data_IF_786286259213
#
_entry.id   IF_786286259213
#
_cell.length_a   1.000
_cell.length_b   1.000
_cell.length_c   1.000
_cell.angle_alpha   90.00
_cell.angle_beta   90.00
_cell.angle_gamma   90.00
#
_symmetry.space_group_name_H-M   'P 1'
#
loop_
_entity.id
_entity.type
_entity.pdbx_description
1 polymer ?
#
# COMPACT_ATOMS: atom_id res chain seq x y z
N UNK A 1 -3.30 -31.83 -29.67
CA UNK A 1 -2.83 -33.56 -29.02
C UNK A 1 -2.30 -33.92 -29.66
N UNK A 2 -2.02 -33.99 -31.10
CA UNK A 2 -0.47 -34.57 -31.37
C UNK A 2 0.80 -34.12 -31.66
N UNK A 3 1.16 -33.12 -30.86
CA UNK A 3 2.43 -32.99 -31.43
C UNK A 3 3.33 -33.55 -29.54
N UNK A 4 4.00 -34.99 -29.80
CA UNK A 4 4.31 -35.84 -29.29
C UNK A 4 5.75 -35.34 -28.64
N UNK A 5 6.01 -34.47 -29.79
CA UNK A 5 7.86 -33.97 -30.25
C UNK A 5 8.14 -32.66 -29.86
N UNK A 6 7.28 -31.79 -29.36
CA UNK A 6 7.96 -30.68 -29.20
C UNK A 6 8.74 -30.95 -27.53
N UNK A 7 10.34 -30.85 -27.89
CA UNK A 7 11.24 -30.42 -26.58
C UNK A 7 10.65 -29.33 -25.59
N UNK A 8 10.72 -29.49 -24.82
CA UNK A 8 10.79 -28.84 -23.35
C UNK A 8 11.40 -27.51 -24.19
N UNK A 9 10.74 -26.48 -23.97
CA UNK A 9 11.52 -25.32 -24.35
C UNK A 9 11.69 -24.15 -23.26
N UNK A 10 13.21 -24.50 -22.96
CA UNK A 10 13.59 -23.31 -22.02
C UNK A 10 13.24 -22.44 -22.17
N UNK A 11 13.19 -20.90 -20.99
CA UNK A 11 13.65 -19.85 -21.73
C UNK A 11 15.16 -19.47 -21.74
N UNK A 12 15.32 -19.72 -22.83
CA UNK A 12 17.50 -19.23 -23.16
C UNK A 12 17.80 -17.78 -23.10
N UNK A 13 16.11 -17.08 -22.56
CA UNK A 13 16.41 -15.60 -23.14
C UNK A 13 17.60 -14.76 -21.90
N UNK A 14 17.32 -15.76 -20.66
CA UNK A 14 18.14 -15.17 -19.03
C UNK A 14 19.30 -16.46 -18.59
N UNK A 15 20.16 -16.20 -18.80
CA UNK A 15 21.71 -17.06 -18.20
C UNK A 15 21.22 -16.93 -16.75
N UNK A 16 21.39 -15.79 -16.02
CA UNK A 16 21.36 -15.84 -14.14
C UNK A 16 20.20 -14.93 -14.13
N UNK A 17 19.36 -15.64 -12.79
CA UNK A 17 18.66 -14.40 -11.93
C UNK A 17 18.57 -15.00 -10.74
N UNK A 18 19.31 -13.92 -10.30
CA UNK A 18 19.77 -13.91 -8.77
C UNK A 18 19.33 -12.85 -7.60
N UNK A 19 19.04 -12.89 -6.67
CA UNK A 19 18.67 -11.99 -5.55
C UNK A 19 19.64 -11.07 -5.13
N UNK A 20 19.78 -10.10 -5.03
CA UNK A 20 20.67 -9.49 -4.39
C UNK A 20 20.16 -8.64 -3.15
N UNK A 21 20.82 -8.45 -1.93
CA UNK A 21 20.59 -7.67 -0.54
C UNK A 21 21.29 -6.64 -0.62
N UNK A 22 20.53 -5.23 -0.43
CA UNK A 22 21.18 -4.05 -0.15
C UNK A 22 20.72 -3.62 1.08
N UNK A 23 21.68 -3.13 1.69
CA UNK A 23 21.35 -1.99 3.21
C UNK A 23 21.17 -0.51 3.05
N UNK A 24 20.70 -0.07 4.30
CA UNK A 24 20.70 1.37 4.09
C UNK A 24 22.04 1.82 4.54
N UNK A 25 22.21 2.94 4.24
CA UNK A 25 24.00 3.34 4.17
C UNK A 25 24.30 3.19 5.54
N UNK A 26 25.49 2.73 6.13
CA UNK A 26 26.01 2.42 7.52
C UNK A 26 25.76 3.97 7.99
N UNK A 27 25.29 3.03 9.42
CA UNK A 27 25.75 4.15 10.50
C UNK A 27 23.89 4.92 10.41
N UNK A 28 23.04 4.16 9.57
CA UNK A 28 21.37 4.89 9.44
C UNK A 28 20.95 4.58 10.55
N UNK A 29 20.25 5.18 11.16
CA UNK A 29 19.37 4.54 12.78
C UNK A 29 18.47 4.25 11.86
N UNK A 30 17.79 3.12 12.50
CA UNK A 30 16.82 2.28 12.51
C UNK A 30 15.52 2.72 13.20
N UNK A 31 15.68 3.16 14.22
CA UNK A 31 14.58 3.25 15.28
C UNK A 31 13.98 4.60 16.31
N UNK A 32 14.82 5.60 15.38
CA UNK A 32 14.65 7.13 15.43
C UNK A 32 13.85 7.74 14.29
N UNK A 33 12.97 8.28 14.54
CA UNK A 33 12.20 9.38 13.48
C UNK A 33 13.22 9.81 12.06
N UNK A 34 13.28 9.47 11.08
CA UNK A 34 14.28 10.10 10.00
C UNK A 34 14.49 9.12 8.97
N UNK A 35 15.44 9.58 7.70
CA UNK A 35 15.20 8.57 6.21
C UNK A 35 16.30 7.56 6.63
N UNK A 36 15.98 6.23 6.17
CA UNK A 36 16.15 5.05 5.92
C UNK A 36 16.58 5.00 4.16
N UNK A 37 17.57 5.33 3.63
CA UNK A 37 17.76 4.98 2.05
C UNK A 37 18.48 3.92 1.84
N UNK A 38 18.33 3.40 0.81
CA UNK A 38 18.81 1.69 0.18
C UNK A 38 19.21 2.09 -1.14
N UNK A 39 19.97 1.85 -1.62
CA UNK A 39 20.73 2.46 -2.95
C UNK A 39 21.87 1.45 -3.71
N UNK A 40 20.80 1.14 -5.03
CA UNK A 40 21.09 0.39 -5.85
C UNK A 40 21.78 0.47 -7.09
N UNK A 41 22.89 0.90 -7.17
CA UNK A 41 23.76 0.87 -8.39
C UNK A 41 24.89 0.12 -9.03
N UNK A 42 24.75 -0.60 -9.85
CA UNK A 42 25.50 -1.66 -10.67
C UNK A 42 25.51 -1.32 -11.67
N UNK A 43 27.22 -1.39 -12.01
CA UNK A 43 26.62 -1.21 -13.89
C UNK A 43 26.81 -2.50 -14.50
N UNK A 44 26.44 -2.36 -15.84
CA UNK A 44 25.93 -3.42 -16.54
C UNK A 44 25.18 -4.66 -15.69
N UNK A 45 24.12 -4.27 -15.32
CA UNK A 45 22.78 -5.22 -14.41
C UNK A 45 21.53 -4.83 -14.62
N UNK A 46 20.88 -5.94 -15.29
CA UNK A 46 19.71 -5.70 -15.17
C UNK A 46 19.10 -5.99 -14.08
N UNK A 47 17.67 -4.86 -13.66
CA UNK A 47 17.20 -5.24 -12.68
C UNK A 47 15.73 -5.19 -12.48
N UNK A 48 15.20 -6.41 -12.17
CA UNK A 48 14.00 -6.64 -11.83
C UNK A 48 12.61 -6.28 -10.72
N UNK A 49 12.65 -4.43 -10.50
CA UNK A 49 11.91 -4.28 -9.01
C UNK A 49 10.53 -4.82 -9.16
N UNK A 50 9.60 -5.21 -9.96
CA UNK A 50 8.49 -5.92 -9.52
C UNK A 50 8.67 -7.44 -8.53
N UNK A 51 9.73 -7.75 -8.81
CA UNK A 51 9.72 -8.87 -8.11
C UNK A 51 10.53 -9.10 -6.68
N UNK A 52 11.28 -7.45 -6.48
CA UNK A 52 11.65 -7.21 -5.46
C UNK A 52 11.04 -6.92 -4.14
N UNK A 53 11.83 -6.97 -2.76
CA UNK A 53 10.63 -7.23 -1.56
C UNK A 53 11.68 -6.51 -0.76
N UNK A 54 10.89 -6.49 0.41
CA UNK A 54 12.11 -5.95 1.74
C UNK A 54 11.74 -6.73 2.91
N UNK A 55 12.88 -7.02 3.68
CA UNK A 55 12.74 -7.61 5.12
C UNK A 55 13.17 -6.89 5.66
N UNK A 56 12.04 -6.92 6.88
CA UNK A 56 12.22 -5.97 7.89
C UNK A 56 12.33 -6.46 9.11
N UNK A 57 13.15 -6.97 9.98
CA UNK A 57 13.38 -7.46 11.52
C UNK A 57 13.65 -6.49 12.35
N UNK A 58 12.94 -7.36 13.84
CA UNK A 58 13.20 -6.67 15.27
C UNK A 58 12.11 -6.97 15.82
N UNK A 59 12.21 -6.20 17.31
CA UNK A 59 11.44 -6.92 18.18
C UNK A 59 10.57 -6.18 18.49
N UNK A 60 9.42 -6.35 19.09
CA UNK A 60 8.21 -6.05 20.03
C UNK A 60 8.52 -6.08 21.35
N UNK A 61 8.77 -4.88 21.76
CA UNK A 61 8.87 -5.23 23.58
C UNK A 61 8.38 -4.25 24.40
N UNK A 62 7.91 -4.31 25.69
CA UNK A 62 7.17 -2.98 26.42
C UNK A 62 8.63 -1.92 26.22
N UNK A 63 8.51 -0.51 26.60
CA UNK A 63 8.68 0.71 26.87
C UNK A 63 10.18 0.25 27.36
N UNK A 64 10.11 0.05 28.42
CA UNK A 64 11.90 -0.30 29.08
C UNK A 64 12.06 -1.47 28.45
N UNK A 65 12.31 -1.91 27.66
CA UNK A 65 12.50 -3.01 26.68
C UNK A 65 12.48 -4.57 27.03
N UNK A 66 11.75 -4.51 28.29
CA UNK A 66 11.29 -6.50 28.51
C UNK A 66 9.90 -6.62 28.04
N UNK A 67 10.26 -7.92 27.65
CA UNK A 67 9.66 -8.92 27.25
C UNK A 67 8.23 -8.78 27.40
N UNK A 68 7.19 -9.03 26.88
CA UNK A 68 5.40 -9.17 26.73
C UNK A 68 5.54 -10.58 27.79
N UNK A 69 4.56 -11.18 28.76
CA UNK A 69 4.23 -11.92 28.74
C UNK A 69 3.17 -12.33 27.64
N UNK A 70 3.31 -13.90 28.41
CA UNK A 70 1.90 -14.77 27.08
C UNK A 70 0.39 -13.80 27.51
N UNK A 71 -0.14 -13.92 28.60
CA UNK A 71 -0.96 -13.00 28.85
C UNK A 71 -1.31 -11.58 28.45
N UNK A 72 -0.24 -10.81 28.29
CA UNK A 72 -0.71 -9.41 27.78
C UNK A 72 -1.45 -9.02 26.82
N UNK A 73 -2.34 -8.57 26.46
CA UNK A 73 -3.05 -8.47 25.36
C UNK A 73 -2.19 -7.52 24.34
N UNK A 74 -1.64 -7.32 23.61
CA UNK A 74 -0.90 -6.98 22.57
C UNK A 74 -0.38 -7.38 21.24
N UNK A 75 -0.28 -6.74 19.72
CA UNK A 75 0.41 -7.11 18.65
C UNK A 75 0.69 -5.98 18.10
N UNK A 76 1.60 -6.27 17.20
CA UNK A 76 1.68 -5.50 15.75
C UNK A 76 0.09 -5.22 15.53
N UNK A 77 -0.52 -4.48 14.79
CA UNK A 77 -1.80 -4.39 13.93
C UNK A 77 -1.88 -4.77 12.57
N UNK A 78 -3.22 -5.27 12.51
CA UNK A 78 -2.95 -5.43 10.50
C UNK A 78 -1.90 -4.69 9.89
N UNK A 79 -1.09 -5.04 8.87
CA UNK A 79 -0.27 -4.71 7.94
C UNK A 79 0.65 -3.26 9.19
N UNK A 80 0.78 -4.09 10.07
CA UNK A 80 1.25 -2.78 10.89
C UNK A 80 2.69 -2.05 10.95
N UNK A 81 3.70 -2.60 10.20
CA UNK A 81 5.35 -2.79 8.79
C UNK A 81 4.74 -1.36 8.47
N UNK A 82 3.94 -1.30 7.82
CA UNK A 82 3.42 -0.04 6.92
C UNK A 82 3.41 1.37 7.89
N UNK A 83 2.58 1.04 8.90
CA UNK A 83 2.44 2.03 9.86
C UNK A 83 4.29 2.56 10.84
N UNK A 84 4.40 1.98 10.74
CA UNK A 84 6.33 2.50 11.01
C UNK A 84 6.58 3.57 10.22
N UNK A 85 5.78 3.95 8.70
CA UNK A 85 6.95 5.02 8.16
C UNK A 85 5.80 5.83 7.86
N UNK A 86 6.15 7.30 7.52
CA UNK A 86 5.17 8.54 7.07
C UNK A 86 5.32 8.50 5.71
N UNK A 87 6.05 8.27 5.09
CA UNK A 87 6.08 8.13 3.65
C UNK A 87 7.61 6.79 3.07
N UNK A 88 7.13 6.31 2.02
CA UNK A 88 7.96 5.45 1.03
C UNK A 88 8.17 6.36 -0.28
N UNK A 89 9.04 5.98 -0.80
CA UNK A 89 9.59 6.90 -2.09
C UNK A 89 10.41 5.50 -2.62
N UNK A 90 9.88 5.84 -4.20
CA UNK A 90 10.82 5.21 -5.15
C UNK A 90 11.38 6.01 -6.58
N UNK A 91 12.82 6.19 -6.38
CA UNK A 91 13.24 6.90 -7.29
C UNK A 91 14.25 6.38 -8.13
N UNK A 92 14.31 7.10 -10.01
CA UNK A 92 15.31 6.07 -10.65
C UNK A 92 16.08 7.17 -10.97
N UNK A 93 17.48 7.09 -11.07
CA UNK A 93 18.45 8.13 -11.23
C UNK A 93 18.10 9.39 -10.69
N UNK A 94 17.46 9.69 -9.63
CA UNK A 94 16.81 10.73 -9.40
C UNK A 94 15.47 11.75 -9.53
N UNK A 95 14.71 10.90 -10.51
CA UNK A 95 13.69 11.21 -10.98
C UNK A 95 12.63 10.23 -10.01
N UNK A 96 11.18 10.84 -9.05
CA UNK A 96 10.73 10.27 -8.06
C UNK A 96 9.49 9.22 -9.48
N UNK A 97 9.33 8.34 -9.28
CA UNK A 97 8.80 7.42 -9.87
C UNK A 97 7.26 7.50 -8.91
N UNK A 98 7.78 6.84 -8.07
CA UNK A 98 6.23 7.37 -7.14
C UNK A 98 6.34 7.38 -5.21
N UNK A 99 5.66 8.41 -4.88
CA UNK A 99 5.93 8.32 -3.72
C UNK A 99 4.67 8.05 -2.70
N UNK A 100 4.70 7.56 -1.59
CA UNK A 100 3.26 7.00 -1.12
C UNK A 100 3.72 7.66 0.16
N UNK A 101 2.80 8.41 1.01
CA UNK A 101 2.39 9.14 2.06
C UNK A 101 1.18 8.06 3.14
N UNK A 102 1.50 7.94 4.19
CA UNK A 102 0.54 7.59 4.96
C UNK A 102 0.75 5.52 4.09
N UNK A 103 1.89 5.15 4.42
CA UNK A 103 1.84 3.79 3.58
C UNK A 103 0.81 3.07 4.41
N UNK A 104 0.93 3.10 5.76
CA UNK A 104 0.08 2.13 6.34
C UNK A 104 -1.48 2.14 6.10
N UNK A 105 -2.09 3.73 5.88
CA UNK A 105 -3.47 3.24 6.19
C UNK A 105 -3.57 3.21 4.21
N UNK A 106 -2.79 3.25 3.52
CA UNK A 106 -2.91 3.33 1.96
C UNK A 106 -2.78 1.88 1.75
N UNK A 107 -1.98 1.27 2.13
CA UNK A 107 -1.51 -0.49 1.46
C UNK A 107 -2.65 -1.23 2.75
N UNK A 108 -3.41 -0.54 3.73
CA UNK A 108 -4.41 -1.13 3.68
C UNK A 108 -5.33 -1.21 3.62
N UNK A 109 -6.48 0.12 3.09
CA UNK A 109 -7.41 0.24 1.82
C UNK A 109 -7.19 -0.52 1.12
N UNK A 110 -5.62 -0.54 0.32
CA UNK A 110 -5.79 -1.25 -0.82
C UNK A 110 -6.08 -2.96 -0.79
N UNK A 111 -5.33 -3.28 0.45
CA UNK A 111 -4.89 -4.75 1.18
C UNK A 111 -6.25 -5.16 0.64
N UNK A 112 -7.11 -4.86 1.90
CA UNK A 112 -8.78 -4.87 1.87
C UNK A 112 -9.35 -5.08 0.79
N UNK A 113 -9.21 -4.37 -0.38
CA UNK A 113 -10.17 -4.21 -1.18
C UNK A 113 -9.51 -5.14 -2.58
N UNK A 114 -8.20 -5.40 -2.36
CA UNK A 114 -7.59 -6.38 -3.44
C UNK A 114 -7.48 -8.04 -2.69
N UNK A 115 -6.55 -8.12 -1.86
CA UNK A 115 -6.44 -9.43 -1.28
C UNK A 115 -7.17 -10.48 -1.60
N UNK A 116 -7.26 -11.71 -1.72
CA UNK A 116 -8.43 -12.79 -1.53
C UNK A 116 -8.41 -12.80 -0.19
N UNK A 117 -9.68 -13.88 0.39
CA UNK A 117 -9.97 -14.12 1.75
C UNK A 117 -8.36 -15.40 2.47
N UNK A 118 -8.37 -16.25 1.34
CA UNK A 118 -7.09 -16.59 2.19
C UNK A 118 -5.31 -16.46 1.87
N UNK A 119 -4.68 -15.19 1.09
CA UNK A 119 -3.88 -14.59 1.68
C UNK A 119 -3.75 -14.50 2.90
N UNK A 120 -5.03 -14.47 3.81
CA UNK A 120 -4.04 -13.92 5.01
C UNK A 120 -3.66 -15.39 5.54
N UNK A 121 -3.83 -16.26 5.01
CA UNK A 121 -3.71 -17.74 5.98
C UNK A 121 -2.18 -18.55 5.06
N UNK A 122 -1.88 -17.43 4.30
CA UNK A 122 -0.71 -18.10 3.30
C UNK A 122 0.56 -16.99 3.54
N UNK A 123 0.69 -16.45 2.73
CA UNK A 123 1.55 -15.48 2.15
C UNK A 123 1.43 -13.92 2.79
N UNK A 124 0.42 -13.41 3.40
CA UNK A 124 -0.22 -12.31 4.08
C UNK A 124 0.53 -12.55 5.09
N UNK A 125 0.44 -13.51 5.82
CA UNK A 125 0.91 -13.44 7.35
C UNK A 125 2.60 -13.49 7.42
N UNK A 126 3.11 -13.70 5.99
CA UNK A 126 4.84 -13.19 6.61
C UNK A 126 4.88 -12.01 5.77
N UNK A 127 3.99 -11.24 6.11
CA UNK A 127 4.18 -9.34 5.85
C UNK A 127 3.20 -9.23 6.86
N UNK A 128 3.00 -9.77 7.88
CA UNK A 128 2.17 -9.85 9.31
C UNK A 128 0.82 -8.85 8.41
N UNK A 129 0.40 -9.68 7.71
CA UNK A 129 -1.36 -9.33 7.34
C UNK A 129 -1.87 -10.39 7.24
N UNK A 130 -2.97 -10.29 9.05
CA UNK A 130 -4.11 -10.94 9.25
C UNK A 130 -5.21 -10.05 9.50
N UNK A 131 -6.44 -9.99 8.76
CA UNK A 131 -7.29 -8.63 9.23
C UNK A 131 -7.97 -9.01 10.47
N UNK A 132 -8.87 -7.77 11.50
CA UNK A 132 -9.10 -7.65 12.25
C UNK A 132 -10.65 -8.80 11.59
N UNK A 133 -11.48 -8.82 12.44
CA UNK A 133 -12.48 -9.40 12.54
C UNK A 133 -13.45 -9.24 14.33
N UNK A 134 -14.48 -9.52 14.15
CA UNK A 134 -15.54 -9.03 15.46
C UNK A 134 -15.71 -7.57 15.44
N UNK A 135 -15.99 -6.88 16.71
CA UNK A 135 -16.30 -5.49 16.84
C UNK A 135 -14.96 -4.90 17.26
N UNK A 136 -14.80 -3.83 16.68
CA UNK A 136 -13.33 -3.53 17.37
C UNK A 136 -12.87 -2.98 19.05
N UNK A 137 -14.03 -3.67 19.93
CA UNK A 137 -13.56 -3.20 20.69
C UNK A 137 -13.43 -4.45 22.13
N UNK A 138 -13.99 -5.56 21.04
CA UNK A 138 -13.91 -6.94 21.54
C UNK A 138 -12.67 -7.72 20.93
N UNK A 139 -11.37 -7.37 21.84
CA UNK A 139 -10.33 -7.96 21.26
C UNK A 139 -10.30 -9.71 21.85
N UNK A 140 -11.17 -10.39 22.58
CA UNK A 140 -11.14 -11.71 22.93
C UNK A 140 -11.79 -12.50 21.69
N UNK A 141 -12.74 -11.45 21.12
CA UNK A 141 -13.31 -12.23 19.35
C UNK A 141 -12.44 -11.68 18.15
N UNK A 142 -11.55 -11.00 18.54
CA UNK A 142 -10.64 -10.52 17.49
C UNK A 142 -9.87 -12.10 16.94
N UNK A 143 -10.37 -12.54 15.89
CA UNK A 143 -9.37 -13.86 15.31
C UNK A 143 -7.62 -12.93 14.97
N UNK A 144 -7.79 -12.28 14.00
CA UNK A 144 -6.82 -11.81 13.37
C UNK A 144 -6.30 -10.83 14.13
N UNK A 145 -6.56 -10.45 15.35
CA UNK A 145 -5.29 -10.00 16.89
C UNK A 145 -4.92 -11.14 17.45
N UNK A 146 -5.75 -12.21 17.81
CA UNK A 146 -5.16 -13.86 18.27
C UNK A 146 -3.94 -14.27 17.41
N UNK A 147 -4.32 -14.03 15.77
CA UNK A 147 -3.22 -14.94 15.38
C UNK A 147 -2.05 -13.42 15.06
N UNK A 148 -2.00 -12.72 15.17
CA UNK A 148 -0.86 -11.49 15.35
C UNK A 148 0.22 -11.82 16.52
N UNK A 149 -1.08 -11.72 17.80
CA UNK A 149 -0.21 -12.06 18.87
C UNK A 149 0.54 -13.03 19.25
N UNK A 150 -0.25 -14.55 18.42
CA UNK A 150 0.33 -15.74 18.82
C UNK A 150 1.95 -15.73 17.89
N UNK A 151 1.58 -15.35 16.60
CA UNK A 151 2.98 -15.24 16.15
C UNK A 151 4.28 -14.60 17.05
N UNK A 152 3.57 -12.97 17.01
CA UNK A 152 4.61 -12.01 17.99
C UNK A 152 5.02 -12.32 19.03
N UNK A 153 4.03 -12.88 20.23
CA UNK A 153 4.31 -12.65 21.15
C UNK A 153 4.45 -14.44 21.83
N UNK A 154 3.42 -15.37 21.64
CA UNK A 154 3.20 -16.30 22.05
C UNK A 154 4.25 -17.47 21.61
N UNK A 155 5.07 -17.63 20.16
CA UNK A 155 5.41 -18.37 19.69
C UNK A 155 6.73 -18.19 19.56
N UNK A 156 7.78 -17.08 19.48
CA UNK A 156 9.23 -16.81 19.36
C UNK A 156 9.76 -16.71 20.46
N UNK A 157 11.24 -16.95 20.28
CA UNK A 157 12.05 -17.09 21.72
C UNK A 157 13.42 -16.21 20.82
N UNK A 158 13.89 -15.07 21.51
CA UNK A 158 13.18 -14.37 22.23
C UNK A 158 12.00 -14.00 21.82
N UNK A 159 10.59 -13.87 23.04
CA UNK A 159 9.35 -13.25 22.35
C UNK A 159 9.93 -11.89 22.15
N UNK A 160 8.75 -11.59 21.32
CA UNK A 160 8.06 -10.22 20.88
C UNK A 160 9.30 -10.16 19.16
N UNK A 161 10.24 -11.28 18.65
CA UNK A 161 10.85 -11.08 17.62
C UNK A 161 10.35 -11.46 16.24
N UNK A 162 10.69 -10.69 15.71
CA UNK A 162 9.68 -10.75 13.91
C UNK A 162 10.71 -10.75 12.73
N UNK A 163 10.54 -11.34 11.61
CA UNK A 163 11.30 -11.51 10.37
C UNK A 163 10.11 -11.28 9.20
N UNK A 164 10.07 -10.03 8.41
CA UNK A 164 8.92 -10.01 7.55
C UNK A 164 9.56 -9.61 6.24
N UNK A 165 8.56 -10.41 5.40
CA UNK A 165 9.00 -10.49 3.77
C UNK A 165 8.32 -9.30 3.34
N UNK A 166 7.81 -8.06 2.68
CA UNK A 166 7.01 -7.49 1.82
C UNK A 166 7.36 -7.15 0.54
N UNK A 167 6.74 -7.67 -0.69
CA UNK A 167 7.19 -7.09 -1.69
C UNK A 167 7.19 -5.73 -2.06
N UNK A 168 7.49 -5.29 -2.96
CA UNK A 168 7.31 -4.13 -3.73
C UNK A 168 5.92 -3.78 -4.14
N UNK A 169 5.91 -4.38 -4.96
CA UNK A 169 4.66 -4.47 -5.70
C UNK A 169 3.04 -4.74 -4.72
N UNK A 170 3.25 -4.71 -3.42
CA UNK A 170 2.10 -4.28 -2.50
C UNK A 170 2.24 -2.47 -1.94
N UNK A 171 3.21 -2.46 -2.55
CA UNK A 171 3.32 -0.73 -1.97
C UNK A 171 3.17 0.21 -2.69
N UNK A 172 4.31 -0.48 -3.84
CA UNK A 172 4.60 0.94 -5.42
C UNK A 172 3.35 0.12 -6.48
N UNK A 173 2.56 0.95 -6.94
CA UNK A 173 1.75 0.11 -7.98
C UNK A 173 2.84 0.27 -9.59
N UNK A 174 3.88 1.19 -9.60
CA UNK A 174 5.12 0.55 -10.64
C UNK A 174 5.78 -0.91 -10.40
N UNK A 175 6.10 -1.15 -9.32
CA UNK A 175 6.18 -2.38 -9.08
C UNK A 175 5.88 -3.60 -9.72
N UNK A 176 4.19 -3.39 -8.93
CA UNK A 176 2.81 -3.69 -9.44
C UNK A 176 2.37 -4.24 -10.89
N UNK A 177 2.77 -3.04 -11.92
CA UNK A 177 2.64 -3.00 -12.99
C UNK A 177 3.05 -3.29 -14.04
N UNK A 178 5.01 -2.88 -13.82
CA UNK A 178 5.62 -2.84 -14.11
C UNK A 178 6.47 -4.39 -14.34
N UNK A 179 5.47 -5.69 -14.71
CA UNK A 179 6.59 -6.90 -14.99
C UNK A 179 7.72 -6.98 -15.58
N UNK A 180 9.10 -5.65 -15.71
CA UNK A 180 9.83 -6.24 -16.50
C UNK A 180 11.17 -5.60 -16.08
N UNK A 181 12.03 -6.20 -16.85
CA UNK A 181 13.42 -5.47 -16.46
C UNK A 181 13.68 -4.15 -16.61
N UNK A 182 14.94 -3.40 -15.69
CA UNK A 182 14.83 -2.12 -15.92
C UNK A 182 16.53 -1.76 -15.87
N UNK A 183 17.35 -1.39 -16.89
CA UNK A 183 18.67 -1.30 -17.07
C UNK A 183 18.66 0.08 -17.08
N UNK A 184 20.15 0.29 -16.63
CA UNK A 184 20.77 1.66 -16.70
C UNK A 184 20.21 3.10 -15.71
N UNK A 185 19.95 2.27 -14.65
CA UNK A 185 19.10 3.47 -13.64
C UNK A 185 19.52 3.10 -12.13
N UNK A 186 20.32 3.78 -11.94
CA UNK A 186 20.59 4.00 -9.78
C UNK A 186 18.86 4.18 -9.27
N UNK A 187 18.97 2.75 -8.61
CA UNK A 187 17.36 2.52 -7.87
C UNK A 187 17.32 3.15 -6.77
N UNK A 188 16.55 4.02 -5.93
CA UNK A 188 16.85 4.61 -4.64
C UNK A 188 15.40 4.59 -3.90
N UNK A 189 15.49 3.55 -2.76
CA UNK A 189 14.07 3.07 -1.78
C UNK A 189 14.33 4.08 -0.52
N UNK A 190 13.63 5.58 -0.17
CA UNK A 190 13.56 5.87 0.97
C UNK A 190 12.68 5.25 1.60
N UNK A 191 12.64 5.23 2.67
CA UNK A 191 11.39 4.86 3.29
C UNK A 191 12.04 6.04 5.07
N UNK A 192 10.64 6.77 5.14
CA UNK A 192 10.71 7.59 6.46
C UNK A 192 10.24 7.45 7.57
N UNK A 193 11.37 6.68 8.89
CA UNK A 193 10.89 6.53 9.87
C UNK A 193 9.70 7.17 10.62
N UNK A 194 8.58 6.67 11.17
CA UNK A 194 8.11 7.70 12.55
C UNK A 194 8.16 7.05 13.81
N UNK A 195 7.26 7.13 14.06
CA UNK A 195 7.07 6.92 16.09
C UNK A 195 5.96 5.60 16.04
N UNK A 196 6.54 4.18 16.62
CA UNK A 196 5.89 3.13 16.92
C UNK A 196 4.32 2.78 16.99
N UNK A 197 3.94 4.30 17.60
CA UNK A 197 2.15 4.33 18.32
C UNK A 197 1.17 3.90 17.15
N UNK A 198 1.46 4.13 15.95
CA UNK A 198 0.14 3.55 14.83
C UNK A 198 0.85 2.17 14.67
N UNK A 199 1.37 1.37 14.98
CA UNK A 199 2.14 0.31 14.49
C UNK A 199 1.73 -0.73 15.42
N UNK A 200 1.71 -0.32 16.80
CA UNK A 200 1.09 -1.78 18.23
C UNK A 200 -0.07 -0.87 18.03
N UNK A 201 -0.67 -2.26 18.98
CA UNK A 201 -2.13 -1.76 19.19
C UNK A 201 -1.87 -3.48 20.61
N UNK A 202 -2.96 -2.64 21.56
CA UNK A 202 -2.66 -2.76 22.95
C UNK A 202 -3.96 -2.41 23.64
N UNK A 203 -4.09 -3.75 24.70
CA UNK A 203 -4.97 -3.04 26.20
C UNK A 203 -3.99 -1.77 27.35
N UNK A 204 -5.33 -1.16 27.82
CA UNK A 204 -4.39 -0.61 28.63
C UNK A 204 -2.93 -0.88 29.74
N UNK A 205 -4.03 -2.16 30.18
CA UNK A 205 -3.15 -3.35 31.06
C UNK A 205 -1.56 -3.39 30.69
N UNK A 206 -1.50 -4.18 29.47
CA UNK A 206 -0.30 -4.28 28.37
C UNK A 206 0.99 -3.45 29.46
N UNK A 207 0.85 -2.04 29.14
CA UNK A 207 1.28 -0.83 29.31
C UNK A 207 2.56 -0.81 27.92
N UNK A 208 2.80 0.48 27.94
CA UNK A 208 3.31 0.86 26.72
C UNK A 208 4.39 0.14 25.68
N UNK A 209 3.90 -0.25 24.41
CA UNK A 209 5.07 -1.12 24.14
C UNK A 209 6.44 -0.06 22.71
N UNK A 210 6.89 -0.44 22.26
CA UNK A 210 8.32 -0.20 21.60
C UNK A 210 8.60 -1.08 20.41
N UNK A 211 8.46 -1.09 19.76
CA UNK A 211 9.40 -1.63 17.98
C UNK A 211 10.86 -1.67 17.71
N UNK A 212 12.30 -2.50 18.17
CA UNK A 212 13.14 -1.80 18.12
C UNK A 212 13.46 -2.82 16.69
N UNK A 213 13.75 -1.74 15.48
CA UNK A 213 14.37 -2.71 13.96
C UNK A 213 15.44 -3.19 13.60
N UNK A 214 15.99 -4.43 13.82
CA UNK A 214 17.40 -5.07 13.89
C UNK A 214 18.12 -4.89 12.60
N UNK A 215 17.13 -4.81 11.23
CA UNK A 215 17.49 -4.85 9.85
C UNK A 215 16.65 -4.64 8.83
N UNK A 216 16.66 -3.86 8.42
CA UNK A 216 15.73 -3.42 6.47
C UNK A 216 16.67 -3.57 5.83
N UNK A 217 16.51 -4.08 4.83
CA UNK A 217 17.19 -4.62 3.35
C UNK A 217 16.39 -4.45 2.55
N UNK A 218 16.37 -4.14 1.41
CA UNK A 218 16.02 -4.33 0.10
C UNK A 218 16.62 -5.48 -0.56
N UNK A 219 16.04 -7.26 -1.39
CA UNK A 219 16.17 -7.66 -1.87
C UNK A 219 15.48 -7.51 -3.15
N UNK A 220 16.47 -7.28 -4.77
CA UNK A 220 16.14 -7.25 -5.69
C UNK A 220 16.88 -7.96 -6.87
N UNK A 221 16.05 -8.60 -7.86
CA UNK A 221 16.81 -9.21 -8.66
C UNK A 221 17.75 -8.96 -9.53
N UNK A 222 18.94 -9.48 -9.53
CA UNK A 222 19.91 -8.95 -11.02
C UNK A 222 19.30 -10.33 -11.72
N UNK A 223 19.40 -9.64 -13.44
CA UNK A 223 19.47 -10.56 -14.13
C UNK A 223 20.40 -10.41 -15.11
N UNK A 224 20.93 -11.16 -15.67
CA UNK A 224 21.51 -11.24 -16.86
C UNK A 224 21.08 -12.19 -17.93
N UNK A 225 21.01 -11.45 -19.01
CA UNK A 225 20.29 -11.89 -20.48
C UNK A 225 21.29 -12.10 -20.79
N UNK A 226 20.76 -13.96 -21.67
CA UNK A 226 21.48 -14.17 -22.82
C UNK A 226 22.58 -13.14 -23.92
N UNK A 227 23.34 -13.59 -24.18
CA UNK A 227 24.31 -12.48 -25.47
C UNK A 227 23.32 -11.87 -26.73
N UNK A 228 22.79 -12.75 -27.39
CA UNK A 228 21.85 -12.74 -28.16
C UNK A 228 21.01 -11.62 -28.05
N UNK A 229 19.94 -11.86 -26.62
CA UNK A 229 18.89 -10.58 -26.34
C UNK A 229 19.97 -9.48 -25.58
N UNK A 230 21.00 -9.81 -24.86
CA UNK A 230 21.77 -8.55 -24.70
C UNK A 230 22.20 -7.22 -25.48
N UNK A 231 22.19 -7.98 -26.71
CA UNK A 231 22.86 -6.96 -27.71
C UNK A 231 21.75 -6.73 -28.37
N UNK A 232 20.18 -7.12 -28.62
CA UNK A 232 19.14 -6.20 -29.14
C UNK A 232 18.92 -5.10 -28.28
N UNK A 233 18.99 -5.54 -26.95
CA UNK A 233 18.84 -4.59 -25.82
C UNK A 233 19.75 -2.96 -26.26
N UNK A 234 21.12 -3.72 -26.35
CA UNK A 234 21.60 -2.34 -26.69
C UNK A 234 21.80 -1.88 -27.55
N UNK A 235 21.39 -2.36 -28.89
CA UNK A 235 20.72 -1.64 -30.30
C UNK A 235 19.38 -0.84 -29.72
N UNK A 236 18.85 -0.98 -29.27
CA UNK A 236 17.23 -0.27 -29.23
C UNK A 236 17.97 0.26 -27.65
N UNK A 237 18.67 0.40 -26.87
CA UNK A 237 19.56 2.06 -26.51
C UNK A 237 20.01 2.90 -27.42
N UNK A 238 21.16 2.08 -27.99
CA UNK A 238 21.85 3.08 -28.85
C UNK A 238 20.79 3.95 -29.88
N UNK A 239 20.16 3.01 -30.17
CA UNK A 239 19.06 4.00 -31.30
C UNK A 239 17.95 4.71 -30.53
N UNK A 240 18.60 5.13 -29.40
CA UNK A 240 17.77 6.16 -28.23
C UNK A 240 16.26 5.68 -28.48
N UNK A 241 15.33 4.67 -28.45
CA UNK A 241 14.47 3.91 -28.33
C UNK A 241 13.62 5.08 -26.88
N UNK A 242 12.96 5.67 -27.61
CA UNK A 242 11.66 6.04 -26.17
C UNK A 242 11.08 4.61 -25.71
N UNK A 243 10.98 4.65 -24.68
CA UNK A 243 10.38 3.61 -23.93
C UNK A 243 9.31 3.77 -22.99
N UNK A 244 8.05 3.69 -23.15
CA UNK A 244 6.16 4.44 -22.41
C UNK A 244 6.02 3.57 -21.53
N UNK A 245 6.33 3.85 -20.44
CA UNK A 245 5.92 2.48 -19.58
C UNK A 245 4.88 3.60 -18.51
N UNK A 246 3.02 2.46 -18.85
CA UNK A 246 2.54 3.21 -18.26
C UNK A 246 2.21 2.41 -16.65
N UNK A 247 1.53 2.43 -15.90
CA UNK A 247 1.27 1.75 -14.56
C UNK A 247 0.16 2.89 -13.77
N UNK A 248 -0.60 2.01 -12.79
CA UNK A 248 -1.15 2.20 -11.86
C UNK A 248 -0.26 3.01 -10.65
N UNK A 249 -0.17 4.47 -10.66
CA UNK A 249 0.09 5.18 -9.36
C UNK A 249 -1.11 5.33 -8.04
N UNK A 250 -0.12 5.39 -6.54
CA UNK A 250 -0.73 5.49 -5.61
C UNK A 250 -0.65 6.78 -5.19
N UNK A 251 -1.12 7.66 -4.77
CA UNK A 251 -1.15 8.36 -3.77
C UNK A 251 -2.04 8.83 -2.37
N UNK A 252 -1.42 8.92 -1.27
CA UNK A 252 -2.52 8.64 0.00
C UNK A 252 -2.21 10.30 0.44
N UNK A 253 -3.55 11.00 0.71
CA UNK A 253 -3.53 12.42 1.46
C UNK A 253 -4.45 12.09 2.59
N UNK A 254 -3.92 12.72 4.04
CA UNK A 254 -4.48 13.14 5.11
C UNK A 254 -5.16 14.53 5.51
N UNK A 255 -6.43 15.00 6.10
CA UNK A 255 -6.70 15.97 6.89
C UNK A 255 -7.69 15.45 7.90
N UNK A 256 -7.56 16.90 8.99
CA UNK A 256 -8.51 16.41 9.73
C UNK A 256 -9.45 16.79 9.30
N UNK A 257 -10.44 16.48 10.09
CA UNK A 257 -12.07 16.54 10.18
C UNK A 257 -12.64 17.39 10.60
N UNK A 258 -13.38 18.56 10.72
CA UNK A 258 -13.79 19.99 11.28
C UNK A 258 -15.45 18.58 12.45
N UNK A 259 -15.29 18.84 13.42
CA UNK A 259 -16.82 18.37 14.50
C UNK A 259 -18.25 19.32 13.40
N UNK A 260 -18.40 18.96 12.51
CA UNK A 260 -19.41 19.97 11.81
C UNK A 260 -20.23 18.52 11.10
N UNK A 261 -21.63 18.61 10.52
CA UNK A 261 -22.05 18.00 9.79
C UNK A 261 -21.81 17.77 7.76
N UNK A 262 -21.37 18.52 7.91
CA UNK A 262 -20.75 19.02 6.62
C UNK A 262 -19.19 19.39 6.64
N UNK A 263 -18.35 18.31 5.05
CA UNK A 263 -16.99 18.52 4.90
C UNK A 263 -17.06 18.86 3.45
N UNK A 264 -16.39 19.55 3.21
CA UNK A 264 -15.32 19.74 1.94
C UNK A 264 -13.73 19.70 2.37
N UNK A 265 -13.12 19.19 1.04
CA UNK A 265 -11.77 18.69 0.76
C UNK A 265 -11.16 18.34 -0.41
N UNK A 266 -10.57 19.07 -0.59
CA UNK A 266 -9.88 19.66 -2.26
C UNK A 266 -8.53 18.59 -1.84
N UNK A 267 -8.13 18.07 -2.88
CA UNK A 267 -7.21 17.20 -2.68
C UNK A 267 -5.85 17.88 -3.51
N UNK A 268 -4.84 17.76 -3.12
CA UNK A 268 -3.58 18.71 -3.84
C UNK A 268 -3.40 17.92 -5.51
N UNK A 269 -3.61 18.43 -6.54
CA UNK A 269 -3.32 17.89 -7.95
C UNK A 269 -2.13 18.52 -8.19
N UNK A 270 -1.47 17.13 -8.65
CA UNK A 270 0.07 17.44 -8.40
C UNK A 270 0.03 17.75 -10.67
N UNK A 271 0.68 18.64 -10.73
CA UNK A 271 0.98 19.74 -12.20
C UNK A 271 1.44 18.20 -13.32
N UNK A 272 1.02 17.00 -13.39
CA UNK A 272 0.74 15.75 -14.21
C UNK A 272 -0.42 15.70 -14.47
N UNK A 273 -0.32 15.54 -16.04
CA UNK A 273 -1.66 14.72 -16.84
C UNK A 273 -1.57 13.00 -16.24
N UNK A 274 -1.88 13.04 -14.94
CA UNK A 274 -2.03 11.81 -14.27
C UNK A 274 -3.89 11.65 -14.46
N UNK A 275 -4.35 10.71 -15.02
CA UNK A 275 -5.75 10.74 -15.08
C UNK A 275 -6.06 9.56 -13.94
N UNK A 276 -6.87 10.58 -12.72
CA UNK A 276 -7.15 9.51 -11.44
C UNK A 276 -8.10 8.23 -12.43
N UNK A 277 -8.15 6.91 -11.54
CA UNK A 277 -9.15 6.12 -11.70
C UNK A 277 -10.02 5.55 -10.85
N UNK A 278 -9.91 5.66 -9.66
CA UNK A 278 -10.23 5.48 -8.61
C UNK A 278 -9.96 6.36 -7.09
N UNK A 279 -10.99 6.74 -6.46
CA UNK A 279 -10.46 7.57 -5.29
C UNK A 279 -11.34 7.02 -4.05
N UNK A 280 -10.47 6.02 -3.18
CA UNK A 280 -10.66 5.54 -1.68
C UNK A 280 -10.37 6.57 -0.37
N UNK A 281 -11.71 6.57 0.18
CA UNK A 281 -11.87 7.83 1.13
C UNK A 281 -12.18 6.64 2.67
N UNK A 282 -11.43 7.01 3.65
CA UNK A 282 -11.95 6.48 4.91
C UNK A 282 -11.75 7.78 6.01
N UNK A 283 -12.22 6.60 7.13
CA UNK A 283 -11.83 7.81 8.08
C UNK A 283 -11.57 7.31 9.41
N UNK A 284 -10.52 8.15 10.26
CA UNK A 284 -10.04 7.31 11.73
C UNK A 284 -10.20 8.48 12.48
N UNK A 285 -10.59 7.97 13.90
CA UNK A 285 -11.34 8.64 15.10
C UNK A 285 -10.24 8.33 16.20
N UNK A 286 -9.32 8.85 16.92
CA UNK A 286 -9.00 9.05 17.86
C UNK A 286 -7.69 7.67 18.00
N UNK A 287 -7.28 7.91 16.51
CA UNK A 287 -6.08 6.43 16.24
C UNK A 287 -4.54 7.07 16.06
N UNK A 288 -4.58 8.02 15.73
CA UNK A 288 -2.80 8.68 15.25
C UNK A 288 -2.63 8.64 16.44
N UNK A 289 -1.48 8.81 16.61
CA UNK A 289 -0.28 8.37 17.92
C UNK A 289 -1.11 7.15 18.93
N UNK A 290 -1.90 6.62 18.83
CA UNK A 290 -2.16 5.91 19.99
C UNK A 290 -2.53 4.48 19.75
N UNK A 291 -1.92 3.90 21.05
CA UNK A 291 -1.69 2.02 20.87
C UNK A 291 -2.54 1.80 21.49
N UNK A 292 -3.42 1.96 22.10
CA UNK A 292 -5.00 1.74 22.52
C UNK A 292 -6.20 1.88 21.24
N UNK A 293 -5.76 2.20 20.30
CA UNK A 293 -6.62 2.35 19.05
C UNK A 293 -6.45 1.64 18.06
N UNK A 294 -6.88 1.02 17.30
CA UNK A 294 -6.23 0.25 16.63
C UNK A 294 -6.07 0.84 14.89
N UNK A 295 -4.95 1.51 14.41
CA UNK A 295 -4.95 1.98 12.93
C UNK A 295 -5.42 1.27 11.96
N UNK A 296 -5.73 0.06 11.68
CA UNK A 296 -6.16 -1.20 10.74
C UNK A 296 -7.15 -1.07 10.68
N UNK A 297 -7.79 -0.02 11.29
CA UNK A 297 -9.40 -0.46 10.99
C UNK A 297 -10.33 0.77 11.04
N UNK A 298 -10.90 1.46 9.80
CA UNK A 298 -11.73 2.47 9.84
C UNK A 298 -13.12 2.69 10.65
N UNK A 299 -13.65 3.96 10.10
CA UNK A 299 -14.62 4.23 11.08
C UNK A 299 -15.91 4.81 10.36
N UNK A 300 -17.17 4.69 10.26
CA UNK A 300 -18.21 4.97 9.30
C UNK A 300 -18.36 6.54 9.49
N UNK A 301 -18.17 7.17 11.02
CA UNK A 301 -18.52 8.33 11.32
C UNK A 301 -20.26 8.61 11.06
N UNK A 302 -21.18 7.78 11.13
CA UNK A 302 -22.30 7.99 11.21
C UNK A 302 -22.41 8.68 9.69
N UNK A 303 -21.52 8.53 8.70
CA UNK A 303 -21.53 9.17 7.36
C UNK A 303 -23.11 9.34 6.72
N UNK A 304 -23.96 9.93 6.39
CA UNK A 304 -25.04 10.12 5.76
C UNK A 304 -24.62 10.36 3.81
N UNK A 305 -24.06 11.02 3.74
CA UNK A 305 -23.62 11.01 1.67
C UNK A 305 -22.22 11.56 1.82
N UNK A 306 -21.71 10.58 0.72
CA UNK A 306 -20.14 11.36 0.16
C UNK A 306 -20.00 10.89 -1.10
N UNK A 307 -19.42 11.89 -1.62
CA UNK A 307 -19.05 12.61 -3.28
C UNK A 307 -17.98 12.90 -3.71
N UNK A 308 -17.43 12.76 -4.82
CA UNK A 308 -16.62 13.46 -5.12
C UNK A 308 -16.75 14.03 -6.64
N UNK A 309 -16.29 15.17 -6.57
CA UNK A 309 -16.16 15.98 -8.41
C UNK A 309 -14.99 16.20 -8.70
N UNK A 310 -14.27 15.43 -9.64
CA UNK A 310 -13.75 16.00 -10.48
C UNK A 310 -14.28 17.37 -11.53
N UNK A 311 -13.39 18.19 -11.43
CA UNK A 311 -13.36 19.22 -11.84
C UNK A 311 -15.08 19.79 -11.71
N UNK A 312 -15.75 19.46 -12.65
CA UNK A 312 -17.68 20.04 -12.11
C UNK A 312 -18.95 18.42 -12.36
N UNK A 313 -17.68 17.85 -12.59
CA UNK A 313 -18.43 16.38 -12.87
C UNK A 313 -18.36 15.93 -11.40
N UNK A 314 -19.89 14.85 -11.26
CA UNK A 314 -19.92 14.39 -9.76
C UNK A 314 -19.94 13.11 -10.19
N UNK A 315 -19.51 12.44 -8.67
CA UNK A 315 -19.31 10.66 -8.59
C UNK A 315 -19.32 10.50 -6.89
N UNK A 316 -20.48 9.44 -6.85
CA UNK A 316 -21.45 9.15 -7.80
C UNK A 316 -22.94 10.06 -7.93
N UNK A 317 -23.26 9.95 -9.43
CA UNK A 317 -24.34 11.16 -9.57
C UNK A 317 -25.65 11.30 -8.85
N UNK A 318 -26.17 10.04 -8.16
CA UNK A 318 -27.09 9.65 -6.58
C UNK A 318 -26.14 9.81 -5.64
N UNK A 319 -27.13 10.44 -4.76
CA UNK A 319 -26.44 10.24 -3.10
C UNK A 319 -26.40 8.63 -3.01
N UNK A 320 -25.60 8.55 -1.41
CA UNK A 320 -25.79 6.94 -1.05
C UNK A 320 -27.34 7.15 -0.02
N UNK A 321 -27.48 7.80 0.84
CA UNK A 321 -28.31 8.21 1.65
C UNK A 321 -28.10 7.18 2.72
N UNK A 322 -26.89 7.03 3.41
CA UNK A 322 -26.71 5.76 4.07
C UNK A 322 -26.96 6.50 5.63
N UNK A 323 -27.59 4.95 6.37
CA UNK A 323 -28.03 5.04 7.79
C UNK A 323 -27.19 3.71 7.99
N UNK A 324 -25.98 3.42 8.61
CA UNK A 324 -25.22 2.94 9.09
C UNK A 324 -26.21 1.83 10.45
N UNK A 325 -26.40 2.99 10.99
CA UNK A 325 -27.61 2.28 12.47
C UNK A 325 -28.74 1.29 11.76
N UNK A 326 -29.20 1.66 10.39
CA UNK A 326 -30.35 0.92 9.56
C UNK A 326 -30.22 -0.16 9.40
N UNK A 327 -29.04 -0.20 8.77
CA UNK A 327 -28.15 -0.82 7.79
C UNK A 327 -28.21 -0.67 6.13
N UNK A 328 -28.48 0.45 6.48
CA UNK A 328 -28.60 1.36 4.93
C UNK A 328 -27.42 1.79 4.01
N UNK A 329 -26.65 0.62 3.86
CA UNK A 329 -25.20 0.89 3.20
C UNK A 329 -24.95 -0.18 1.82
N UNK A 330 -25.81 -0.58 1.53
CA UNK A 330 -25.80 -1.45 0.65
C UNK A 330 -25.08 -1.48 -0.68
N UNK A 331 -25.09 0.02 -1.32
CA UNK A 331 -24.66 0.98 -2.46
C UNK A 331 -23.29 0.77 -1.70
N UNK A 332 -22.44 1.64 -0.92
CA UNK A 332 -21.06 1.88 -0.60
C UNK A 332 -20.34 0.49 -0.87
N UNK A 333 -21.09 -0.55 0.12
CA UNK A 333 -20.57 -1.53 -0.13
C UNK A 333 -20.91 -2.34 -1.43
N UNK A 334 -21.33 -2.23 -2.05
CA UNK A 334 -21.28 -2.52 -3.40
C UNK A 334 -20.12 -2.48 -4.47
N UNK A 335 -19.80 -0.93 -4.29
CA UNK A 335 -19.08 -0.49 -4.80
C UNK A 335 -17.88 -0.92 -4.45
N UNK A 336 -17.33 -0.70 -3.34
CA UNK A 336 -16.09 -1.36 -2.24
C UNK A 336 -16.03 -2.51 -2.78
N UNK A 337 -17.42 -3.60 -2.72
CA UNK A 337 -16.91 -4.98 -3.23
C UNK A 337 -16.31 -5.55 -4.41
N UNK A 338 -16.84 -4.44 -5.41
CA UNK A 338 -16.59 -4.57 -7.22
C UNK A 338 -15.18 -3.89 -7.28
N UNK A 339 -14.53 -3.63 -6.34
CA UNK A 339 -13.39 -2.36 -6.76
C UNK A 339 -12.33 -3.85 -7.21
N UNK A 340 -11.97 -4.81 -6.69
CA UNK A 340 -11.09 -5.96 -7.14
C UNK A 340 -11.76 -6.45 -8.48
N UNK A 341 -12.78 -6.84 -8.57
CA UNK A 341 -13.46 -7.03 -10.10
C UNK A 341 -13.08 -6.16 -11.15
N UNK A 342 -13.66 -4.81 -10.98
CA UNK A 342 -13.45 -3.40 -11.60
C UNK A 342 -11.83 -3.35 -12.04
N UNK A 343 -11.06 -3.39 -11.25
CA UNK A 343 -9.97 -3.06 -11.53
C UNK A 343 -8.78 -3.70 -11.93
N UNK A 344 -9.04 -5.03 -11.54
CA UNK A 344 -8.41 -6.43 -12.21
C UNK A 344 -8.64 -6.77 -13.13
N UNK A 345 -9.99 -6.62 -13.86
CA UNK A 345 -10.86 -7.43 -14.74
C UNK A 345 -11.34 -8.72 -14.72
N UNK A 346 -11.74 -9.25 -13.43
CA UNK A 346 -11.91 -10.60 -12.65
C UNK A 346 -13.28 -10.43 -13.43
N UNK A 347 -13.60 -11.89 -12.92
CA UNK A 347 -15.33 -11.94 -13.04
C UNK A 347 -15.70 -11.72 -11.37
N UNK A 348 -16.97 -11.03 -11.18
CA UNK A 348 -17.50 -10.49 -10.16
C UNK A 348 -17.99 -12.11 -9.15
N UNK A 349 -18.37 -12.79 -9.91
CA UNK A 349 -18.37 -14.30 -8.87
C UNK A 349 -16.95 -14.66 -8.38
N UNK A 350 -15.96 -14.53 -9.06
CA UNK A 350 -14.48 -15.37 -9.08
C UNK A 350 -14.06 -13.87 -8.15
N UNK A 351 -14.20 -13.07 -8.49
CA UNK A 351 -13.47 -12.15 -7.61
C UNK A 351 -14.39 -11.58 -5.67
N UNK A 352 -14.07 -12.83 -5.02
CA UNK A 352 -14.59 -12.67 -3.97
C UNK A 352 -14.10 -11.56 -2.87
N UNK A 353 -14.52 -10.28 -2.40
CA UNK A 353 -14.21 -9.35 -2.08
C UNK A 353 -13.81 -9.87 -0.58
N UNK A 354 -12.57 -9.17 0.60
CA UNK A 354 -11.95 -9.71 1.16
C UNK A 354 -13.14 -9.14 2.54
N UNK A 355 -14.41 -8.79 2.40
CA UNK A 355 -14.80 -7.46 3.74
C UNK A 355 -16.43 -8.24 3.69
N UNK A 356 -17.13 -8.63 4.55
CA UNK A 356 -18.14 -9.02 4.55
C UNK A 356 -18.90 -7.88 4.89
N UNK A 357 -20.45 -7.53 4.61
CA UNK A 357 -21.22 -6.58 4.91
C UNK A 357 -21.16 -6.12 6.73
N UNK A 358 -21.03 -7.07 6.93
CA UNK A 358 -20.92 -6.67 8.80
C UNK A 358 -19.52 -5.99 9.02
N UNK A 359 -18.25 -6.35 8.48
CA UNK A 359 -17.04 -5.91 8.88
C UNK A 359 -16.97 -4.51 8.09
N UNK A 360 -17.79 -4.20 6.79
CA UNK A 360 -17.73 -3.16 6.41
C UNK A 360 -18.17 -2.41 7.11
N UNK A 361 -19.48 -2.45 7.63
CA UNK A 361 -19.88 -1.77 8.59
C UNK A 361 -18.95 -1.28 9.96
N UNK A 362 -18.38 -2.79 10.47
CA UNK A 362 -18.13 -2.28 11.72
C UNK A 362 -16.39 -1.96 11.78
N UNK A 363 -15.69 -2.58 10.90
CA UNK A 363 -14.35 -1.82 10.87
C UNK A 363 -13.57 -1.56 9.72
N UNK A 364 -14.56 -1.44 8.31
CA UNK A 364 -13.97 -1.43 7.19
C UNK A 364 -15.04 -0.58 6.29
N UNK A 365 -15.28 0.66 7.07
CA UNK A 365 -16.45 1.66 6.03
C UNK A 365 -15.36 2.31 5.01
N UNK A 366 -14.94 1.73 3.72
CA UNK A 366 -14.19 2.29 2.54
C UNK A 366 -15.07 2.46 1.69
N UNK A 367 -15.25 4.07 1.42
CA UNK A 367 -15.51 4.89 0.01
C UNK A 367 -15.10 4.54 -0.78
N UNK A 368 -15.49 4.25 -2.21
CA UNK A 368 -14.91 3.75 -3.54
C UNK A 368 -15.28 4.07 -4.32
N UNK A 369 -14.95 5.00 -5.28
CA UNK A 369 -15.50 5.98 -6.24
C UNK A 369 -14.58 5.53 -7.54
N UNK A 370 -15.46 4.81 -8.40
CA UNK A 370 -14.80 4.33 -9.92
C UNK A 370 -14.80 5.37 -10.96
N UNK A 371 -14.10 6.21 -10.90
CA UNK A 371 -13.83 7.52 -12.00
C UNK A 371 -12.83 7.72 -13.24
N UNK A 372 -12.82 6.07 -13.88
CA UNK A 372 -11.53 5.57 -14.76
C UNK A 372 -12.90 6.05 -16.18
N UNK A 373 -13.90 5.98 -15.83
CA UNK A 373 -14.23 6.43 -17.33
C UNK A 373 -14.66 7.70 -17.31
N UNK A 374 -14.11 8.43 -17.46
CA UNK A 374 -13.63 10.04 -17.80
C UNK A 374 -13.85 10.43 -19.12
N UNK A 375 -14.53 11.67 -19.99
CA UNK A 375 -14.55 12.24 -21.14
C UNK A 375 -12.62 12.43 -21.50
N UNK A 376 -12.66 12.65 -22.78
CA UNK A 376 -11.28 12.40 -23.38
C UNK A 376 -10.64 14.36 -22.66
N UNK A 377 -11.53 14.80 -22.83
CA UNK A 377 -11.43 16.45 -22.04
C UNK A 377 -9.99 16.10 -20.79
N UNK A 378 -10.62 15.66 -19.62
CA UNK A 378 -10.65 15.46 -18.32
C UNK A 378 -9.17 14.87 -18.36
N UNK A 379 -8.67 13.58 -19.62
CA UNK A 379 -7.58 12.90 -19.47
C UNK A 379 -6.34 13.97 -19.55
N UNK A 380 -6.12 14.87 -20.54
CA UNK A 380 -5.46 15.77 -20.57
C UNK A 380 -5.54 17.14 -20.33
N UNK A 381 -6.48 17.37 -19.13
CA UNK A 381 -5.73 18.65 -18.11
C UNK A 381 -6.20 18.33 -16.91
N UNK A 382 -5.71 19.66 -16.30
CA UNK A 382 -5.04 19.31 -14.46
C UNK A 382 -6.40 19.01 -13.86
N UNK A 383 -6.81 18.22 -13.20
CA UNK A 383 -7.61 17.80 -12.66
C UNK A 383 -7.95 18.11 -11.04
N UNK A 384 -9.14 19.39 -10.96
CA UNK A 384 -9.50 19.59 -9.45
C UNK A 384 -10.29 18.70 -8.57
N UNK A 385 -9.99 17.74 -7.72
CA UNK A 385 -10.86 16.70 -7.31
C UNK A 385 -11.00 17.31 -5.84
N UNK A 386 -12.48 17.55 -5.43
CA UNK A 386 -13.07 17.56 -4.20
C UNK A 386 -13.54 16.48 -3.93
N UNK A 387 -13.49 16.39 -2.66
CA UNK A 387 -14.47 15.16 -1.94
C UNK A 387 -15.38 16.18 -0.74
N UNK A 388 -16.63 15.85 -0.65
CA UNK A 388 -17.84 16.85 -0.15
C UNK A 388 -18.72 15.14 0.30
N UNK A 389 -18.62 15.15 1.81
CA UNK A 389 -19.36 14.58 2.83
C UNK A 389 -20.47 15.07 3.91
N UNK A 390 -21.00 14.81 3.50
CA UNK A 390 -22.94 15.30 4.73
C UNK A 390 -22.84 13.93 5.50
N UNK A 391 -22.74 13.97 7.33
CA UNK A 391 -22.71 13.57 8.22
C UNK A 391 -24.21 13.40 8.80
N UNK A 392 -24.43 12.57 9.69
CA UNK A 392 -26.14 12.56 10.20
C UNK A 392 -25.38 13.54 11.82
N UNK A 393 -24.90 13.42 12.60
CA UNK A 393 -24.35 14.10 13.05
C UNK A 393 -23.08 14.74 13.39
N UNK A 394 -22.08 15.40 14.29
CA UNK A 394 -21.17 16.46 14.26
C UNK A 394 -20.53 15.11 14.25
N UNK A 395 -18.91 15.20 13.27
CA UNK A 395 -18.01 14.11 13.67
C UNK A 395 -17.04 14.16 14.57
N UNK A 396 -17.39 13.36 15.24
CA UNK A 396 -16.39 13.45 16.95
C UNK A 396 -15.15 13.92 16.51
N UNK A 397 -14.09 14.84 17.67
CA UNK A 397 -12.75 15.18 17.88
C UNK A 397 -12.00 14.21 17.55
N UNK A 398 -10.78 14.64 16.89
CA UNK A 398 -9.45 13.85 16.52
C UNK A 398 -9.94 12.98 15.27
N UNK A 399 -11.19 13.21 14.84
CA UNK A 399 -11.40 12.76 13.58
C UNK A 399 -10.26 12.91 12.30
N UNK A 400 -9.55 12.07 11.65
CA UNK A 400 -8.70 12.45 10.18
C UNK A 400 -9.23 11.15 8.74
N UNK A 401 -9.61 12.01 7.89
CA UNK A 401 -9.56 11.65 6.67
C UNK A 401 -8.50 11.57 5.48
N UNK A 402 -8.64 10.05 5.36
CA UNK A 402 -7.96 9.68 4.37
C UNK A 402 -8.35 9.74 2.62
N UNK A 403 -7.69 9.87 2.08
CA UNK A 403 -7.97 9.51 0.57
C UNK A 403 -6.62 9.08 -0.24
N UNK A 404 -7.09 7.52 -0.77
CA UNK A 404 -6.51 6.75 -1.69
C UNK A 404 -6.75 7.31 -3.05
N UNK A 405 -5.33 7.80 -3.75
CA UNK A 405 -6.00 8.07 -5.77
C UNK A 405 -5.05 7.16 -6.14
N UNK A 406 -5.93 6.16 -7.19
CA UNK A 406 -4.74 5.82 -8.12
C UNK A 406 -5.32 6.27 -9.41
N UNK A 407 -4.03 6.83 -9.42
CA UNK A 407 -4.11 6.77 -10.86
C UNK A 407 -3.16 6.68 -12.24
N UNK A 408 -3.64 6.37 -13.47
CA UNK A 408 -2.48 6.37 -14.62
C UNK A 408 -2.02 7.29 -14.65
N UNK A 409 -0.86 6.51 -14.72
CA UNK A 409 0.87 7.75 -14.87
C UNK A 409 2.19 6.61 -15.82
N UNK A 410 2.17 7.21 -16.85
CA UNK A 410 3.29 7.12 -18.02
C UNK A 410 4.00 8.01 -17.59
N UNK A 411 5.57 7.07 -17.84
CA UNK A 411 6.82 7.58 -17.52
C UNK A 411 7.63 7.31 -18.87
N UNK A 412 8.80 8.24 -19.67
CA UNK A 412 9.35 7.15 -20.59
C UNK A 412 10.86 7.08 -20.06
N UNK A 413 11.36 5.98 -20.70
CA UNK A 413 13.05 5.94 -20.53
C UNK A 413 13.54 5.71 -21.79
N UNK A 414 14.48 7.12 -21.85
CA UNK A 414 14.84 7.46 -23.10
C UNK A 414 17.01 7.32 -22.67
N UNK A 415 17.50 7.12 -23.85
CA UNK A 415 18.91 6.87 -23.43
C UNK A 415 19.53 8.36 -23.64
N UNK A 416 20.69 8.66 -23.35
CA UNK A 416 21.47 9.87 -23.57
C UNK A 416 23.12 9.46 -23.14
N UNK A 417 23.27 8.58 -24.29
CA UNK A 417 24.22 8.10 -24.08
C UNK A 417 24.92 6.71 -23.38
N UNK A 418 25.54 6.52 -22.45
CA UNK A 418 25.66 5.68 -21.38
C UNK A 418 24.87 5.71 -19.98
N UNK A 419 23.98 6.35 -20.37
CA UNK A 419 22.87 6.47 -19.07
C UNK A 419 21.41 6.81 -19.44
N UNK A 420 20.60 6.05 -18.83
CA UNK A 420 19.18 5.89 -18.92
C UNK A 420 18.80 7.28 -18.44
N UNK A 421 17.91 8.20 -18.77
CA UNK A 421 16.97 9.27 -18.03
C UNK A 421 15.38 8.73 -18.06
N UNK A 422 14.38 9.31 -16.72
CA UNK A 422 12.91 9.28 -17.37
C UNK A 422 12.84 11.00 -17.28
N UNK A 423 11.90 10.83 -18.48
CA UNK A 423 11.14 11.71 -18.70
C UNK A 423 9.39 11.48 -18.43
N UNK A 424 9.04 12.64 -17.59
CA UNK A 424 7.58 12.68 -17.57
C UNK A 424 6.80 13.02 -18.59
#
# INVERSE_FOLDING_TARGET
>A
MLKIDESLTSDESIEEYEYHEYEPITGTNLNNPGEIRITVETQDIFYHPSESYLIIEGRLTKANGTAYANDNVVSITNNGLMHLFSNMKYQLSGQEIESLFYPGQATTMLGLLKYPDDFQKSQGLNQLWYKDSGTAADLTNNAGFSVRQGYLIKSPDPKGTFSFRIPLKHIFGFAEDYNKIVYGFRHVLTLVRKSDDDAIFRTNDAGAGKITLSKVSWYIPHVRPADAYKLRLYEMIEKKAKLSVGFRMRQCESISVPQAKNFSWRLTVKSSPEAPRYIIVAFQTDKDGNQEKNPSVFDHVNLKNIYVTLNSTRYPAVDYDLAFTKQQFSRAYGDAASFRAKSFMMDDLVSNPNITPSDYKDLYPLFVFDVSKQSAKLKHSVTDIQIKAHFNDNVPENTEAFALIISDRVVSFESNGNKMNVIF
#
